data_IF_805877237452
#
_entry.id   IF_805877237452
#
_cell.length_a   1.000
_cell.length_b   1.000
_cell.length_c   1.000
_cell.angle_alpha   90.00
_cell.angle_beta   90.00
_cell.angle_gamma   90.00
#
_symmetry.space_group_name_H-M   'P 1'
#
loop_
_entity.id
_entity.type
_entity.pdbx_description
1 polymer ?
2 non-polymer ?
3 non-polymer ?
4 water ?
#
# COMPACT_ATOMS: atom_id res chain seq x y z
N UNK A 12 -18.93 5.20 -2.72
CA UNK A 12 -17.54 4.92 -2.27
C UNK A 12 -16.70 6.16 -2.41
N UNK A 13 -15.96 6.51 -1.36
CA UNK A 13 -14.95 7.55 -1.50
C UNK A 13 -13.54 7.01 -1.10
N UNK A 14 -12.49 7.53 -1.76
CA UNK A 14 -11.10 7.09 -1.46
C UNK A 14 -10.56 7.90 -0.32
N UNK A 15 -10.76 7.41 0.89
CA UNK A 15 -10.24 8.20 2.01
C UNK A 15 -8.75 8.08 2.23
N UNK A 16 -8.04 7.24 1.48
CA UNK A 16 -6.56 7.23 1.57
C UNK A 16 -5.91 8.59 1.29
N UNK A 17 -6.50 9.33 0.34
CA UNK A 17 -5.88 10.56 -0.17
C UNK A 17 -5.34 11.48 0.92
N UNK A 18 -4.03 11.68 0.89
CA UNK A 18 -3.31 12.60 1.79
C UNK A 18 -3.31 12.20 3.28
N UNK A 19 -3.81 10.99 3.59
CA UNK A 19 -3.64 10.46 4.95
C UNK A 19 -2.17 10.39 5.26
N UNK A 20 -1.83 10.26 6.53
CA UNK A 20 -0.43 10.17 6.91
C UNK A 20 0.11 8.81 6.53
N UNK A 21 1.23 8.81 5.80
CA UNK A 21 1.91 7.57 5.45
C UNK A 21 3.33 7.48 6.01
N UNK A 22 3.83 6.25 6.10
CA UNK A 22 5.24 6.08 6.38
C UNK A 22 5.75 4.74 5.81
N UNK A 23 7.06 4.54 5.80
CA UNK A 23 7.58 3.28 5.25
C UNK A 23 8.93 2.98 5.88
N UNK A 24 9.42 1.78 5.65
CA UNK A 24 10.61 1.25 6.26
C UNK A 24 11.82 2.13 5.94
N UNK A 25 11.93 2.63 4.70
CA UNK A 25 13.00 3.57 4.37
C UNK A 25 12.65 4.22 3.03
N UNK A 26 13.45 5.14 2.55
CA UNK A 26 13.09 5.77 1.27
C UNK A 26 14.31 5.82 0.37
N UNK A 27 14.12 5.47 -0.90
CA UNK A 27 15.21 5.57 -1.87
C UNK A 27 14.68 6.28 -3.11
N UNK A 28 15.53 7.01 -3.81
CA UNK A 28 15.15 7.54 -5.16
C UNK A 28 14.01 8.53 -5.11
N UNK A 29 13.97 9.31 -4.05
CA UNK A 29 12.84 10.21 -3.85
C UNK A 29 11.46 9.52 -3.85
N UNK A 30 11.42 8.22 -3.48
CA UNK A 30 10.15 7.50 -3.52
C UNK A 30 9.35 7.64 -2.25
N UNK A 31 8.89 8.85 -1.95
CA UNK A 31 8.30 9.11 -0.64
C UNK A 31 7.04 8.28 -0.46
N UNK A 32 6.80 7.81 0.77
CA UNK A 32 5.57 7.13 1.14
C UNK A 32 4.25 7.81 0.68
N UNK A 33 4.19 9.14 0.66
CA UNK A 33 2.99 9.90 0.31
C UNK A 33 2.60 9.71 -1.15
N UNK A 34 3.57 9.21 -1.97
CA UNK A 34 3.37 9.11 -3.41
C UNK A 34 2.32 8.05 -3.63
N UNK A 35 2.13 7.17 -2.65
CA UNK A 35 1.06 6.16 -2.88
C UNK A 35 -0.35 6.70 -2.53
N UNK A 36 -0.47 7.94 -2.07
CA UNK A 36 -1.80 8.49 -1.76
C UNK A 36 -1.99 9.91 -2.34
N UNK A 37 -1.26 10.21 -3.39
CA UNK A 37 -1.36 11.51 -4.06
C UNK A 37 -2.45 11.65 -5.10
N UNK A 38 -3.23 10.57 -5.27
CA UNK A 38 -4.28 10.49 -6.26
C UNK A 38 -3.84 10.23 -7.70
N UNK A 39 -2.61 9.79 -7.93
CA UNK A 39 -2.10 9.61 -9.29
C UNK A 39 -1.69 8.17 -9.37
N UNK A 40 -2.38 7.41 -10.21
CA UNK A 40 -2.08 6.01 -10.35
C UNK A 40 -1.00 5.65 -11.37
N UNK A 41 -0.38 6.66 -12.00
CA UNK A 41 0.70 6.38 -12.98
C UNK A 41 1.84 5.54 -12.32
N UNK A 42 2.13 4.37 -12.86
CA UNK A 42 3.19 3.54 -12.30
C UNK A 42 4.55 3.68 -12.96
N UNK A 43 4.70 4.67 -13.86
CA UNK A 43 5.98 4.91 -14.50
C UNK A 43 6.83 5.63 -13.50
N UNK A 44 7.94 5.05 -13.04
CA UNK A 44 8.70 5.72 -11.93
C UNK A 44 9.01 7.23 -12.17
N UNK A 45 9.31 7.63 -13.41
CA UNK A 45 9.80 8.99 -13.65
C UNK A 45 8.70 10.00 -13.76
N UNK A 46 7.46 9.51 -13.66
CA UNK A 46 6.33 10.39 -13.46
C UNK A 46 6.14 10.80 -12.00
N UNK A 47 7.04 10.29 -11.15
CA UNK A 47 7.20 10.77 -9.78
C UNK A 47 5.98 10.49 -8.90
N UNK A 48 5.27 9.39 -9.19
CA UNK A 48 4.14 9.04 -8.34
C UNK A 48 4.20 7.62 -7.78
N UNK A 49 5.41 7.09 -7.67
CA UNK A 49 5.67 5.78 -7.14
C UNK A 49 6.66 5.82 -5.96
N UNK A 50 6.25 5.12 -4.86
CA UNK A 50 7.08 5.01 -3.65
C UNK A 50 8.30 4.08 -3.97
N UNK A 51 9.29 4.09 -3.10
CA UNK A 51 10.52 3.29 -3.23
C UNK A 51 11.22 3.19 -1.90
N UNK A 52 11.31 1.99 -1.34
CA UNK A 52 12.16 1.79 -0.16
C UNK A 52 13.57 1.46 -0.58
N UNK A 53 14.50 1.52 0.38
CA UNK A 53 15.75 0.81 0.27
C UNK A 53 15.56 -0.70 0.26
N UNK A 54 16.68 -1.42 0.23
CA UNK A 54 16.60 -2.87 0.14
C UNK A 54 16.45 -3.49 1.54
N UNK A 55 15.27 -3.34 2.12
CA UNK A 55 15.13 -3.56 3.58
C UNK A 55 14.78 -5.00 3.92
N UNK A 56 14.77 -5.32 5.23
CA UNK A 56 14.56 -6.69 5.66
C UNK A 56 13.50 -6.89 6.79
N UNK A 57 12.19 -6.77 6.52
CA UNK A 57 11.62 -6.49 5.20
C UNK A 57 11.41 -5.02 4.86
N UNK A 58 11.18 -4.75 3.58
CA UNK A 58 10.53 -3.53 3.15
C UNK A 58 9.02 -3.52 3.42
N UNK A 59 8.50 -2.38 3.90
CA UNK A 59 7.09 -2.27 4.14
C UNK A 59 6.66 -0.80 3.98
N UNK A 60 5.36 -0.59 3.89
CA UNK A 60 4.73 0.71 3.79
C UNK A 60 3.41 0.70 4.56
N UNK A 61 3.07 1.84 5.15
CA UNK A 61 1.90 1.90 6.02
C UNK A 61 1.13 3.19 5.87
N UNK A 62 -0.19 3.10 6.07
CA UNK A 62 -1.10 4.25 6.02
C UNK A 62 -1.94 4.27 7.30
N UNK A 63 -2.03 5.47 7.90
CA UNK A 63 -2.81 5.72 9.13
C UNK A 63 -4.05 6.48 8.68
N UNK A 64 -5.22 5.84 8.80
CA UNK A 64 -6.50 6.45 8.39
C UNK A 64 -7.04 7.52 9.38
N UNK A 65 -6.36 7.71 10.52
CA UNK A 65 -6.63 8.82 11.47
C UNK A 65 -7.75 8.51 12.48
N UNK A 66 -8.71 7.68 12.05
CA UNK A 66 -9.62 7.00 12.97
C UNK A 66 -10.11 5.72 12.32
N UNK A 67 -10.74 4.85 13.12
CA UNK A 67 -11.33 3.60 12.64
C UNK A 67 -12.35 3.89 11.55
N UNK A 68 -12.29 3.10 10.47
CA UNK A 68 -13.23 3.31 9.37
C UNK A 68 -13.75 1.96 9.00
N UNK A 69 -14.98 1.96 8.46
CA UNK A 69 -15.55 0.76 7.82
C UNK A 69 -15.03 0.65 6.41
N UNK A 70 -14.22 -0.38 6.16
CA UNK A 70 -13.44 -0.46 4.95
C UNK A 70 -14.18 -1.32 3.94
N UNK A 71 -14.43 -0.78 2.74
CA UNK A 71 -15.20 -1.49 1.71
C UNK A 71 -14.27 -2.17 0.74
N UNK A 72 -13.24 -1.44 0.29
CA UNK A 72 -12.41 -1.94 -0.79
C UNK A 72 -11.01 -1.42 -0.56
N UNK A 73 -10.03 -2.24 -0.92
CA UNK A 73 -8.63 -1.79 -1.05
C UNK A 73 -8.18 -2.02 -2.51
N UNK A 74 -7.63 -0.98 -3.15
CA UNK A 74 -6.99 -1.18 -4.44
C UNK A 74 -5.45 -0.74 -4.40
N UNK A 75 -4.59 -1.67 -4.80
CA UNK A 75 -3.13 -1.47 -4.86
C UNK A 75 -2.69 -1.44 -6.34
N UNK A 76 -2.01 -0.38 -6.72
CA UNK A 76 -1.50 -0.15 -8.09
C UNK A 76 0.01 -0.33 -8.04
N UNK A 77 0.53 -1.25 -8.86
CA UNK A 77 1.96 -1.53 -8.86
C UNK A 77 2.77 -0.52 -9.69
N UNK A 78 4.07 -0.43 -9.46
CA UNK A 78 4.99 0.14 -10.43
C UNK A 78 4.80 -0.60 -11.78
N UNK A 79 5.03 0.10 -12.89
CA UNK A 79 4.83 -0.47 -14.23
C UNK A 79 6.04 -0.33 -15.20
N UNK A 80 6.98 0.58 -14.97
CA UNK A 80 8.04 0.77 -15.98
C UNK A 80 9.13 -0.31 -15.97
N UNK A 81 9.46 -0.84 -14.79
CA UNK A 81 10.54 -1.82 -14.59
C UNK A 81 10.33 -2.49 -13.21
N UNK A 82 11.06 -3.58 -12.95
CA UNK A 82 11.05 -4.28 -11.65
C UNK A 82 9.66 -4.56 -11.09
N UNK A 83 8.69 -4.86 -11.97
CA UNK A 83 7.30 -4.98 -11.50
C UNK A 83 7.13 -6.22 -10.60
N UNK A 84 8.08 -7.16 -10.74
CA UNK A 84 8.07 -8.43 -10.01
C UNK A 84 8.28 -8.22 -8.54
N UNK A 85 8.80 -7.06 -8.15
CA UNK A 85 9.10 -6.89 -6.74
C UNK A 85 7.83 -6.93 -5.87
N UNK A 86 6.67 -6.56 -6.43
CA UNK A 86 5.41 -6.55 -5.64
C UNK A 86 4.83 -7.95 -5.76
N UNK A 87 5.37 -8.86 -4.97
CA UNK A 87 4.94 -10.26 -5.02
C UNK A 87 5.28 -10.87 -3.67
N UNK A 88 4.67 -12.01 -3.33
CA UNK A 88 4.94 -12.69 -2.04
C UNK A 88 4.87 -11.71 -0.90
N UNK A 89 3.69 -11.11 -0.72
CA UNK A 89 3.57 -10.05 0.27
C UNK A 89 2.38 -10.20 1.18
N UNK A 90 2.39 -9.48 2.31
CA UNK A 90 1.23 -9.47 3.15
C UNK A 90 0.60 -8.09 3.21
N UNK A 91 -0.72 -8.09 3.26
CA UNK A 91 -1.54 -6.92 3.59
C UNK A 91 -2.04 -7.19 5.00
N UNK A 92 -1.78 -6.25 5.92
CA UNK A 92 -2.15 -6.39 7.31
C UNK A 92 -2.95 -5.18 7.73
N UNK A 93 -4.12 -5.40 8.30
CA UNK A 93 -4.99 -4.28 8.79
C UNK A 93 -5.06 -4.34 10.29
N UNK A 94 -4.90 -3.18 10.95
CA UNK A 94 -4.89 -3.13 12.40
C UNK A 94 -6.02 -2.26 12.94
N UNK A 95 -6.46 -2.50 14.19
CA UNK A 95 -7.48 -1.64 14.78
C UNK A 95 -6.82 -0.40 15.34
N UNK A 96 -7.59 0.49 15.99
CA UNK A 96 -7.07 1.78 16.54
C UNK A 96 -6.08 1.58 17.66
N UNK A 97 -5.99 0.34 18.16
CA UNK A 97 -5.00 -0.01 19.21
C UNK A 97 -3.76 -0.76 18.70
N UNK A 98 -3.60 -0.74 17.38
CA UNK A 98 -2.45 -1.31 16.67
C UNK A 98 -2.35 -2.82 16.72
N UNK A 99 -3.46 -3.49 17.00
CA UNK A 99 -3.51 -4.94 16.96
C UNK A 99 -4.08 -5.36 15.61
N UNK A 100 -3.54 -6.44 15.08
CA UNK A 100 -3.99 -6.98 13.81
C UNK A 100 -5.47 -7.39 13.83
N UNK A 101 -6.22 -6.93 12.84
CA UNK A 101 -7.61 -7.38 12.70
C UNK A 101 -7.86 -8.20 11.44
N UNK A 102 -6.87 -8.29 10.53
CA UNK A 102 -7.04 -8.97 9.23
C UNK A 102 -5.68 -9.11 8.53
N UNK A 103 -5.38 -10.28 7.99
CA UNK A 103 -4.15 -10.43 7.21
C UNK A 103 -4.44 -11.17 5.93
N UNK A 104 -3.86 -10.73 4.82
CA UNK A 104 -3.96 -11.50 3.58
C UNK A 104 -2.63 -11.60 2.83
N UNK A 105 -2.30 -12.81 2.41
CA UNK A 105 -1.05 -13.04 1.73
C UNK A 105 -1.27 -13.00 0.24
N UNK A 106 -0.38 -12.31 -0.47
CA UNK A 106 -0.45 -12.23 -1.93
C UNK A 106 0.78 -12.86 -2.58
N UNK A 107 0.55 -13.79 -3.49
CA UNK A 107 1.64 -14.49 -4.15
C UNK A 107 2.19 -13.58 -5.24
N UNK A 108 1.32 -13.12 -6.13
CA UNK A 108 1.75 -12.23 -7.20
C UNK A 108 0.57 -11.49 -7.83
N UNK A 109 0.89 -10.42 -8.54
CA UNK A 109 -0.08 -9.66 -9.31
C UNK A 109 0.05 -10.13 -10.75
N UNK A 110 -1.07 -10.30 -11.43
CA UNK A 110 -1.00 -10.55 -12.86
C UNK A 110 -1.11 -9.30 -13.72
N UNK A 111 -1.87 -8.32 -13.24
CA UNK A 111 -1.97 -7.06 -13.99
C UNK A 111 -1.28 -6.00 -13.17
N UNK A 112 -1.39 -4.74 -13.59
CA UNK A 112 -0.74 -3.69 -12.83
C UNK A 112 -1.46 -3.36 -11.52
N UNK A 113 -2.46 -4.14 -11.13
CA UNK A 113 -3.24 -3.83 -9.93
C UNK A 113 -3.97 -5.03 -9.27
N UNK A 114 -4.35 -4.86 -8.00
CA UNK A 114 -5.14 -5.86 -7.27
C UNK A 114 -6.20 -5.18 -6.42
N UNK A 115 -7.42 -5.70 -6.49
CA UNK A 115 -8.55 -5.17 -5.76
C UNK A 115 -8.93 -6.18 -4.69
N UNK A 116 -9.20 -5.70 -3.48
CA UNK A 116 -9.62 -6.57 -2.39
C UNK A 116 -10.89 -5.99 -1.79
N UNK A 117 -11.97 -6.78 -1.72
CA UNK A 117 -13.17 -6.28 -1.07
C UNK A 117 -12.97 -6.58 0.40
N UNK A 118 -13.39 -5.68 1.28
CA UNK A 118 -13.12 -5.89 2.70
C UNK A 118 -14.42 -6.02 3.44
N UNK A 119 -15.52 -5.87 2.69
CA UNK A 119 -16.89 -5.86 3.24
C UNK A 119 -17.14 -5.15 4.58
N UNK A 120 -16.70 -3.88 4.72
CA UNK A 120 -16.97 -3.13 5.95
C UNK A 120 -16.14 -3.51 7.19
N UNK A 121 -15.13 -4.37 7.02
CA UNK A 121 -14.09 -4.52 8.04
C UNK A 121 -13.68 -3.17 8.71
N UNK A 122 -13.78 -3.06 10.04
CA UNK A 122 -13.32 -1.85 10.76
C UNK A 122 -11.81 -1.92 11.00
N UNK A 123 -11.08 -0.89 10.52
CA UNK A 123 -9.64 -0.74 10.75
C UNK A 123 -9.19 0.70 10.73
N UNK A 124 -8.00 0.95 11.30
CA UNK A 124 -7.44 2.29 11.32
C UNK A 124 -6.12 2.45 10.54
N UNK A 125 -5.46 1.31 10.29
CA UNK A 125 -4.13 1.30 9.66
C UNK A 125 -3.98 0.12 8.73
N UNK A 126 -3.21 0.34 7.65
CA UNK A 126 -2.99 -0.71 6.66
C UNK A 126 -1.48 -0.70 6.34
N UNK A 127 -0.87 -1.89 6.42
CA UNK A 127 0.55 -2.13 6.18
C UNK A 127 0.67 -3.08 5.01
N UNK A 128 1.57 -2.77 4.09
CA UNK A 128 1.87 -3.75 3.04
C UNK A 128 3.35 -4.11 3.32
N UNK A 129 3.69 -5.39 3.46
CA UNK A 129 5.04 -5.80 3.88
C UNK A 129 5.48 -6.98 3.04
N UNK A 130 6.66 -6.85 2.40
CA UNK A 130 7.17 -7.92 1.51
C UNK A 130 7.70 -9.09 2.38
N UNK A 131 7.49 -10.35 1.97
CA UNK A 131 8.01 -11.48 2.73
C UNK A 131 9.42 -11.97 2.31
N UNK A 132 9.88 -11.54 1.12
CA UNK A 132 11.29 -11.68 0.72
C UNK A 132 12.12 -10.50 1.14
N UNK A 133 13.02 -10.74 2.10
CA UNK A 133 13.98 -9.73 2.54
C UNK A 133 14.90 -9.30 1.38
N UNK A 134 15.25 -8.03 1.39
CA UNK A 134 16.26 -7.49 0.47
C UNK A 134 15.63 -6.83 -0.73
N UNK A 135 14.30 -6.87 -0.81
CA UNK A 135 13.60 -6.39 -2.00
C UNK A 135 12.98 -5.05 -1.63
N UNK A 136 13.15 -4.06 -2.51
CA UNK A 136 12.55 -2.76 -2.31
C UNK A 136 11.05 -2.85 -2.57
N UNK A 137 10.30 -2.12 -1.75
CA UNK A 137 8.82 -2.00 -1.99
C UNK A 137 8.53 -0.71 -2.74
N UNK A 138 7.84 -0.83 -3.85
CA UNK A 138 7.42 0.33 -4.63
C UNK A 138 5.92 0.17 -4.97
N UNK A 139 5.17 1.20 -4.64
CA UNK A 139 3.73 1.30 -4.89
C UNK A 139 3.40 2.56 -5.68
N UNK A 140 2.68 2.45 -6.78
CA UNK A 140 2.15 3.63 -7.49
C UNK A 140 0.99 4.30 -6.75
N UNK A 141 0.08 3.48 -6.19
CA UNK A 141 -1.06 3.96 -5.47
C UNK A 141 -1.70 2.85 -4.61
N UNK A 142 -2.13 3.26 -3.44
CA UNK A 142 -2.93 2.38 -2.54
C UNK A 142 -4.21 3.17 -2.27
N UNK A 143 -5.34 2.69 -2.70
CA UNK A 143 -6.62 3.36 -2.48
C UNK A 143 -7.47 2.59 -1.46
N UNK A 144 -8.05 3.33 -0.52
CA UNK A 144 -8.88 2.76 0.56
C UNK A 144 -10.28 3.43 0.54
N UNK A 145 -11.27 2.65 0.15
CA UNK A 145 -12.65 3.07 -0.08
C UNK A 145 -13.59 2.79 1.13
N UNK A 146 -14.33 3.81 1.54
CA UNK A 146 -15.42 3.61 2.51
C UNK A 146 -16.68 4.17 1.86
N UNK A 147 -17.82 3.92 2.48
CA UNK A 147 -19.12 4.36 1.99
C UNK A 147 -19.92 3.08 1.93
N UNK A 148 -20.13 2.56 0.72
CA UNK A 148 -20.63 1.22 0.49
C UNK A 148 -20.91 1.16 -1.00
X LIG B 1 0.69 7.74 -6.84
X LIG C 1 -26.60 6.68 -1.92
X LIG C 1 -25.96 7.82 -1.32
X LIG C 1 -28.11 6.61 -1.65
X LIG C 1 -28.93 7.35 -2.54
X LIG C 1 -28.50 6.94 -0.22
X LIG C 1 -28.25 5.78 0.53
#
# INVERSE_FOLDING_TARGET
GSHMASRTPKKLSNIALTKETRQSSTDYNGFSRLAVDGNKNGDYGHHSVTHTKEDSPSWWEIDLAQTEELEKLIIYNRTDAEIQRLSNFDIIIYDSNDYEVFTQHIDSLESNNLSIDLKGLKGKKVRISLRSAGIPLSLAEVEVYTYK
CA CA
GOL C1 O1 C2 O2 C3 O3
#
